data_IF_728010829095
#
_entry.id   IF_728010829095
#
_cell.length_a   1.000
_cell.length_b   1.000
_cell.length_c   1.000
_cell.angle_alpha   90.00
_cell.angle_beta   90.00
_cell.angle_gamma   90.00
#
_symmetry.space_group_name_H-M   'P 1'
#
loop_
_entity.id
_entity.type
_entity.pdbx_description
1 polymer ?
#
# COMPACT_ATOMS: atom_id res chain seq x y z
N UNK A 1 -24.70 11.65 15.75
CA UNK A 1 -23.70 10.23 15.11
C UNK A 1 -22.72 11.00 14.45
N UNK A 2 -21.54 11.05 15.00
CA UNK A 2 -20.03 11.50 14.11
C UNK A 2 -19.83 11.31 12.87
N UNK A 3 -19.94 12.17 11.99
CA UNK A 3 -19.82 12.21 10.53
C UNK A 3 -17.92 11.68 10.66
N UNK A 4 -17.00 11.88 11.03
CA UNK A 4 -15.77 11.38 10.60
C UNK A 4 -14.83 10.97 11.97
N UNK A 5 -15.27 9.49 12.63
CA UNK A 5 -14.55 9.30 13.69
C UNK A 5 -13.40 8.98 13.82
N UNK A 6 -12.67 9.06 12.65
CA UNK A 6 -10.98 9.25 12.66
C UNK A 6 -10.31 9.97 11.10
N UNK A 7 -9.83 10.52 11.34
CA UNK A 7 -9.13 11.23 10.30
C UNK A 7 -7.65 10.37 9.46
N UNK A 8 -7.36 9.69 10.02
CA UNK A 8 -6.41 8.84 9.80
C UNK A 8 -6.71 8.18 7.90
N UNK A 9 -7.78 7.60 7.97
CA UNK A 9 -8.04 7.22 6.50
C UNK A 9 -7.96 7.76 5.01
N UNK A 10 -8.42 9.39 6.00
CA UNK A 10 -8.85 10.41 4.92
C UNK A 10 -7.55 11.04 3.75
N UNK A 11 -6.60 10.73 3.59
CA UNK A 11 -5.51 11.15 2.79
C UNK A 11 -6.32 9.72 1.63
N UNK A 12 -6.64 8.52 1.63
CA UNK A 12 -7.16 7.99 0.43
C UNK A 12 -8.29 7.98 -0.05
N UNK A 13 -9.09 9.09 0.31
CA UNK A 13 -9.87 9.46 -0.29
C UNK A 13 -9.75 10.57 -1.43
N UNK A 14 -10.28 10.52 -3.05
CA UNK A 14 -9.81 11.31 -3.74
C UNK A 14 -10.55 12.58 -3.39
N UNK A 15 -10.40 12.94 -4.22
CA UNK A 15 -10.86 14.44 -4.32
C UNK A 15 -11.90 14.39 -5.63
N UNK A 16 -13.41 15.14 -5.11
CA UNK A 16 -14.47 15.38 -6.06
C UNK A 16 -14.95 16.02 -5.72
N UNK A 17 -15.41 17.07 -4.77
CA UNK A 17 -15.68 18.23 -4.54
C UNK A 17 -14.86 19.52 -4.89
N UNK A 18 -13.58 19.15 -4.66
CA UNK A 18 -12.67 20.12 -5.17
C UNK A 18 -12.03 19.87 -6.00
N UNK A 19 -12.58 20.63 -7.32
CA UNK A 19 -11.29 20.30 -8.37
C UNK A 19 -9.64 20.66 -8.30
N UNK A 20 -8.91 19.88 -9.30
CA UNK A 20 -7.56 20.39 -9.43
C UNK A 20 -7.22 21.24 -9.08
N UNK A 21 -7.43 22.12 -10.06
CA UNK A 21 -7.04 23.80 -9.80
C UNK A 21 -7.17 24.96 -8.50
N UNK A 22 -8.98 24.36 -7.96
CA UNK A 22 -9.12 24.78 -6.52
C UNK A 22 -8.12 24.13 -5.48
N UNK A 23 -7.84 22.76 -5.44
CA UNK A 23 -6.99 21.89 -4.60
C UNK A 23 -5.77 22.64 -4.73
N UNK A 24 -4.65 22.74 -5.68
CA UNK A 24 -3.46 23.52 -6.22
C UNK A 24 -3.70 25.09 -5.35
N UNK A 25 -4.63 25.83 -5.71
CA UNK A 25 -4.31 27.15 -4.84
C UNK A 25 -4.70 27.27 -3.49
N UNK A 26 -5.71 26.04 -2.95
CA UNK A 26 -5.79 25.73 -1.76
C UNK A 26 -4.08 25.37 -1.14
N UNK A 27 -3.54 24.32 -1.42
CA UNK A 27 -2.53 23.37 -0.94
C UNK A 27 -1.12 25.25 -1.15
N UNK A 28 -1.17 25.88 -2.06
CA UNK A 28 0.14 26.96 -2.34
C UNK A 28 0.02 27.65 -0.96
N UNK A 29 -1.59 28.28 -0.95
CA UNK A 29 -1.74 29.25 0.06
C UNK A 29 -1.32 28.32 1.58
N UNK A 30 -1.86 27.17 1.96
CA UNK A 30 -2.02 26.58 3.03
C UNK A 30 -0.41 26.91 4.29
N UNK A 31 -0.17 27.16 5.06
CA UNK A 31 1.35 26.82 5.78
C UNK A 31 1.49 25.75 5.70
N UNK A 32 2.74 25.14 5.24
CA UNK A 32 3.60 24.31 5.46
C UNK A 32 3.45 23.34 6.97
N UNK A 33 2.83 22.52 6.92
CA UNK A 33 2.44 22.14 8.46
C UNK A 33 2.15 20.58 8.25
N UNK A 34 2.40 20.16 9.49
CA UNK A 34 1.72 18.39 9.94
C UNK A 34 0.05 18.42 9.48
N UNK A 35 -0.52 17.80 9.06
CA UNK A 35 -1.78 17.77 8.73
C UNK A 35 -2.57 18.92 7.92
N UNK A 36 -1.85 19.43 7.20
CA UNK A 36 -2.62 20.09 6.05
C UNK A 36 -3.45 19.55 5.15
N UNK A 37 -2.98 18.08 4.43
CA UNK A 37 -3.81 17.19 3.73
C UNK A 37 -5.10 17.02 4.35
N UNK A 38 -5.47 16.67 5.83
CA UNK A 38 -6.29 16.03 6.62
C UNK A 38 -7.09 17.55 6.54
N UNK A 39 -6.84 18.50 6.94
CA UNK A 39 -7.54 20.11 6.89
C UNK A 39 -8.63 20.17 5.67
N UNK A 40 -8.00 19.64 4.35
CA UNK A 40 -8.07 19.88 2.95
C UNK A 40 -9.26 18.52 2.37
N UNK A 41 -9.10 17.67 3.77
CA UNK A 41 -10.12 15.96 3.03
C UNK A 41 -11.15 16.35 3.98
N UNK A 42 -10.83 17.22 5.58
CA UNK A 42 -12.19 17.49 5.83
C UNK A 42 -13.03 18.22 4.76
N UNK A 43 -12.39 19.70 4.60
CA UNK A 43 -13.85 20.54 3.71
C UNK A 43 -13.77 19.68 2.61
N UNK A 44 -12.95 19.10 1.56
CA UNK A 44 -13.94 17.79 0.63
C UNK A 44 -14.83 17.12 1.04
N UNK A 45 -14.68 16.65 2.09
CA UNK A 45 -15.76 15.52 3.06
C UNK A 45 -16.91 16.79 3.31
N UNK A 46 -16.72 17.58 3.72
CA UNK A 46 -18.04 18.92 4.15
C UNK A 46 -18.48 19.26 3.03
N UNK A 47 -18.25 19.20 1.45
CA UNK A 47 -18.49 20.35 0.20
C UNK A 47 -19.02 18.77 -0.41
N UNK A 48 -18.45 17.85 -0.27
CA UNK A 48 -19.32 16.02 -0.78
C UNK A 48 -20.34 15.71 -0.09
N UNK A 49 -20.85 16.28 1.40
CA UNK A 49 -21.88 15.93 2.04
C UNK A 49 -22.91 16.63 1.80
N UNK A 50 -22.69 17.92 1.43
CA UNK A 50 -23.70 19.41 0.99
C UNK A 50 -23.88 18.92 -0.60
N UNK A 51 -23.65 17.98 -1.28
CA UNK A 51 -23.73 18.21 -2.59
C UNK A 51 -22.55 19.45 -3.77
N UNK A 52 -21.95 20.30 -2.79
CA UNK A 52 -21.69 21.01 -3.31
C UNK A 52 -20.15 21.40 -3.82
N UNK A 53 -19.87 21.36 -5.12
CA UNK A 53 -18.67 21.44 -5.62
C UNK A 53 -17.94 22.90 -6.18
N UNK A 54 -16.85 23.43 -5.18
CA UNK A 54 -16.55 24.67 -5.06
C UNK A 54 -15.37 24.39 -6.38
N UNK A 55 -15.54 25.43 -7.44
CA UNK A 55 -14.91 25.86 -8.77
C UNK A 55 -14.32 26.87 -8.72
N UNK A 56 -13.31 27.14 -9.17
CA UNK A 56 -12.14 28.32 -9.10
C UNK A 56 -13.11 29.82 -8.66
N UNK A 57 -13.99 29.96 -10.13
CA UNK A 57 -14.56 30.97 -10.29
C UNK A 57 -16.02 31.05 -8.79
N UNK A 58 -15.59 30.15 -8.86
CA UNK A 58 -16.92 29.95 -7.70
C UNK A 58 -16.66 30.22 -6.44
N UNK A 59 -15.13 30.45 -5.94
CA UNK A 59 -14.06 30.91 -4.84
C UNK A 59 -14.81 32.44 -4.68
N UNK A 60 -15.05 32.88 -5.83
CA UNK A 60 -15.49 34.63 -5.23
C UNK A 60 -17.14 34.27 -4.97
N UNK A 61 -17.85 33.51 -4.64
CA UNK A 61 -19.42 33.31 -4.65
C UNK A 61 -19.63 34.03 -3.67
N UNK A 62 -21.01 34.52 -3.04
CA UNK A 62 -21.44 34.39 -1.44
C UNK A 62 -21.79 32.76 -0.94
N UNK A 63 -21.60 32.00 -2.40
CA UNK A 63 -21.94 30.35 -1.68
C UNK A 63 -20.71 29.90 -1.15
N UNK A 64 -19.47 29.82 -1.69
CA UNK A 64 -18.60 29.57 -1.06
C UNK A 64 -17.97 30.08 0.03
N UNK A 65 -18.19 31.53 -0.20
CA UNK A 65 -18.07 31.94 1.83
C UNK A 65 -19.24 31.38 2.62
N UNK A 66 -20.28 31.28 2.18
CA UNK A 66 -21.10 30.50 3.25
C UNK A 66 -20.72 28.85 3.58
N UNK A 67 -20.27 28.70 2.23
CA UNK A 67 -19.52 26.99 2.81
C UNK A 67 -18.39 26.87 3.68
N UNK A 68 -17.81 27.83 3.60
CA UNK A 68 -16.46 27.70 4.06
C UNK A 68 -16.56 28.47 5.54
N UNK A 69 -17.68 29.27 6.19
CA UNK A 69 -17.88 29.52 7.08
C UNK A 69 -18.75 28.10 7.98
N UNK A 70 -19.83 27.32 7.43
CA UNK A 70 -19.99 26.40 8.04
C UNK A 70 -19.48 25.21 8.22
N UNK A 71 -18.11 25.01 7.24
CA UNK A 71 -17.49 24.44 7.83
C UNK A 71 -16.61 24.92 8.94
N UNK A 72 -15.92 26.33 8.96
CA UNK A 72 -15.70 26.50 10.36
C UNK A 72 -16.70 26.36 11.71
N UNK A 73 -17.71 26.15 11.66
CA UNK A 73 -18.90 25.46 12.24
C UNK A 73 -18.98 24.24 12.66
N UNK A 74 -18.74 23.48 11.80
CA UNK A 74 -18.76 22.03 12.01
C UNK A 74 -17.58 21.75 12.57
N UNK A 75 -16.38 22.01 12.47
CA UNK A 75 -15.28 21.67 13.00
C UNK A 75 -15.10 22.56 14.85
N UNK A 76 -16.13 23.09 15.34
CA UNK A 76 -16.13 23.66 16.55
C UNK A 76 -16.58 21.98 17.83
N UNK A 77 -17.94 21.44 17.02
CA UNK A 77 -18.73 20.53 17.65
C UNK A 77 -17.66 19.04 17.44
N UNK A 78 -18.39 18.23 17.89
CA UNK A 78 -18.13 16.55 17.60
C UNK A 78 -19.01 15.66 16.88
N UNK A 79 -19.89 16.48 16.10
CA UNK A 79 -20.82 15.93 15.45
C UNK A 79 -20.21 15.69 13.58
N UNK A 80 -19.40 16.65 13.68
CA UNK A 80 -18.42 16.39 12.12
C UNK A 80 -17.41 15.80 12.13
N UNK A 81 -16.49 15.85 13.49
CA UNK A 81 -15.12 15.00 13.55
C UNK A 81 -15.02 15.07 15.05
N UNK A 82 -14.66 13.46 15.31
CA UNK A 82 -14.67 13.45 16.84
C UNK A 82 -12.89 13.67 17.53
N UNK A 83 -12.37 14.35 16.42
CA UNK A 83 -11.21 14.53 17.54
C UNK A 83 -11.02 15.37 18.55
N UNK A 84 -10.19 16.19 19.27
CA UNK A 84 -10.18 16.56 21.15
C UNK A 84 -10.19 17.91 19.97
N UNK A 85 -10.66 18.96 21.06
CA UNK A 85 -10.81 20.28 21.14
C UNK A 85 -9.43 21.16 20.56
N UNK A 86 -8.57 20.93 20.86
CA UNK A 86 -6.72 21.19 20.44
C UNK A 86 -6.78 21.02 18.97
N UNK A 87 -7.39 19.86 18.31
CA UNK A 87 -7.05 19.64 16.98
C UNK A 87 -7.85 20.15 16.42
N UNK A 88 -9.14 20.08 16.83
CA UNK A 88 -10.14 20.72 15.87
C UNK A 88 -9.85 22.42 15.70
N UNK A 89 -8.97 22.93 16.81
CA UNK A 89 -8.72 24.46 16.86
C UNK A 89 -7.53 24.67 15.73
N UNK A 90 -6.86 23.51 15.95
CA UNK A 90 -5.86 23.55 14.68
C UNK A 90 -6.30 23.57 13.32
N UNK A 91 -6.72 22.64 13.15
CA UNK A 91 -7.69 22.70 11.58
C UNK A 91 -8.82 24.06 11.15
N UNK A 92 -9.06 24.63 11.89
CA UNK A 92 -9.82 25.69 12.15
C UNK A 92 -8.66 27.32 11.87
N UNK A 93 -7.59 27.39 12.51
CA UNK A 93 -6.18 28.33 12.33
C UNK A 93 -5.83 27.66 10.94
N UNK A 94 -5.22 26.26 10.91
CA UNK A 94 -5.39 26.19 9.25
C UNK A 94 -5.97 26.64 8.40
N UNK A 95 -6.93 26.38 8.20
CA UNK A 95 -8.09 26.70 6.78
C UNK A 95 -8.35 28.45 7.15
N UNK A 96 -8.37 29.05 8.02
CA UNK A 96 -8.57 30.21 8.37
C UNK A 96 -7.42 31.00 7.65
N UNK A 97 -6.30 30.43 7.70
CA UNK A 97 -4.53 31.20 7.30
C UNK A 97 -4.69 31.32 5.70
N UNK A 98 -5.53 29.42 5.73
CA UNK A 98 -5.44 29.12 3.95
C UNK A 98 -6.13 30.43 3.17
N UNK A 99 -7.37 30.33 3.52
CA UNK A 99 -8.51 31.28 2.84
C UNK A 99 -7.95 32.26 3.37
N UNK A 100 -7.27 33.47 3.90
CA UNK A 100 -6.83 34.55 3.91
C UNK A 100 -5.73 34.85 2.57
N UNK A 101 -5.09 33.59 2.65
CA UNK A 101 -3.78 33.15 1.54
C UNK A 101 -4.18 33.40 0.32
N UNK A 102 -5.33 32.73 -0.26
CA UNK A 102 -6.07 32.38 -0.85
C UNK A 102 -6.97 34.12 -1.54
N UNK A 103 -7.50 34.68 -0.40
CA UNK A 103 -7.78 36.36 -0.44
C UNK A 103 -6.79 36.93 -1.29
N UNK A 104 -5.52 37.30 -0.75
CA UNK A 104 -4.72 37.77 -1.02
C UNK A 104 -3.78 37.30 -2.46
N UNK A 105 -4.40 36.59 -3.39
CA UNK A 105 -4.23 35.84 -4.88
C UNK A 105 -5.52 36.37 -5.31
N UNK A 106 -6.42 36.69 -4.66
CA UNK A 106 -8.05 36.78 -5.24
C UNK A 106 -9.10 37.46 -4.28
N UNK A 107 -8.91 39.32 -4.68
CA UNK A 107 -9.35 39.88 -3.56
C UNK A 107 -10.95 39.88 -3.30
N UNK A 108 -11.41 39.21 -4.99
CA UNK A 108 -13.43 38.90 -4.88
C UNK A 108 -13.13 38.16 -4.00
N UNK A 109 -12.43 37.05 -3.03
CA UNK A 109 -13.02 36.07 -2.38
C UNK A 109 -13.36 36.84 -0.82
N UNK A 110 -14.57 36.73 -0.02
CA UNK A 110 -15.30 37.43 0.61
C UNK A 110 -14.64 37.00 2.11
N UNK A 111 -14.76 37.66 2.84
CA UNK A 111 -14.08 38.01 4.26
C UNK A 111 -14.43 36.52 5.07
N UNK A 112 -13.55 36.18 5.77
CA UNK A 112 -14.02 34.74 7.03
C UNK A 112 -13.69 35.37 8.22
N UNK A 113 -14.64 35.62 9.07
CA UNK A 113 -14.59 35.68 10.50
C UNK A 113 -14.15 34.23 11.20
N UNK A 114 -13.06 34.62 12.30
CA UNK A 114 -12.88 33.30 13.15
C UNK A 114 -12.78 33.95 14.70
N UNK A 115 -12.80 35.43 15.14
CA UNK A 115 -13.46 35.59 16.63
C UNK A 115 -14.24 35.24 17.20
N UNK A 116 -14.84 35.61 18.23
CA UNK A 116 -15.86 34.86 19.42
C UNK A 116 -17.55 35.05 18.52
N UNK A 117 -17.74 35.77 18.30
CA UNK A 117 -18.96 36.69 17.30
C UNK A 117 -18.90 35.62 16.00
N UNK A 118 -18.02 36.17 15.36
CA UNK A 118 -18.02 35.19 14.22
C UNK A 118 -18.25 33.98 13.98
N UNK A 119 -17.62 33.13 14.79
CA UNK A 119 -17.82 31.51 15.16
C UNK A 119 -19.07 31.20 15.79
N UNK A 120 -19.39 32.24 16.65
CA UNK A 120 -20.83 31.83 17.22
C UNK A 120 -21.96 31.79 15.21
N UNK A 121 -21.72 32.94 14.70
CA UNK A 121 -22.71 32.71 13.33
C UNK A 121 -22.82 31.34 12.73
N UNK A 122 -21.15 31.28 12.37
CA UNK A 122 -20.69 30.48 11.93
C UNK A 122 -20.99 28.50 12.63
N UNK A 123 -21.24 28.49 13.96
CA UNK A 123 -22.03 27.42 14.35
C UNK A 123 -23.46 27.39 13.93
N UNK A 124 -24.14 28.54 13.71
CA UNK A 124 -25.55 28.63 13.11
C UNK A 124 -25.81 28.27 11.81
N UNK A 125 -24.46 28.52 11.15
CA UNK A 125 -25.08 28.37 9.80
C UNK A 125 -24.41 26.71 9.50
N UNK A 126 -23.67 26.23 10.46
CA UNK A 126 -23.35 24.35 9.96
C UNK A 126 -24.81 23.67 10.76
N UNK A 127 -25.27 24.19 11.92
CA UNK A 127 -27.13 24.14 11.95
C UNK A 127 -27.67 23.93 10.88
N UNK A 128 -28.00 24.71 10.27
CA UNK A 128 -28.78 24.59 8.94
C UNK A 128 -28.14 23.60 8.04
N UNK A 129 -26.32 23.57 7.72
CA UNK A 129 -25.99 22.78 6.87
C UNK A 129 -26.31 21.43 7.00
N UNK A 130 -26.07 20.82 8.22
CA UNK A 130 -26.00 19.62 9.01
C UNK A 130 -27.86 18.82 8.75
N UNK A 131 -28.52 19.81 8.61
CA UNK A 131 -30.02 19.52 8.47
C UNK A 131 -30.19 18.91 6.66
N UNK A 132 -29.40 19.21 5.67
CA UNK A 132 -29.31 18.94 5.21
C UNK A 132 -28.21 17.67 4.52
N UNK A 133 -27.57 17.18 4.87
CA UNK A 133 -26.28 16.39 4.90
C UNK A 133 -27.03 14.73 4.52
N UNK A 134 -26.09 14.32 2.76
CA UNK A 134 -26.77 13.24 2.79
C UNK A 134 -26.28 11.85 3.65
N UNK A 135 -27.12 11.06 3.95
CA UNK A 135 -26.50 9.81 4.51
C UNK A 135 -25.70 9.08 3.41
N UNK A 136 -26.02 8.59 2.25
CA UNK A 136 -25.63 7.91 1.33
C UNK A 136 -23.86 8.35 1.33
N UNK A 137 -23.43 9.70 1.24
CA UNK A 137 -22.57 10.49 1.24
C UNK A 137 -21.54 10.48 2.52
N UNK A 138 -22.53 10.16 3.43
CA UNK A 138 -22.19 9.86 5.09
C UNK A 138 -21.29 8.13 5.10
N UNK A 139 -22.20 7.82 4.48
CA UNK A 139 -21.35 6.18 4.51
C UNK A 139 -20.27 6.23 3.43
N UNK A 140 -20.08 6.66 3.05
CA UNK A 140 -18.86 6.94 1.82
C UNK A 140 -17.79 7.13 2.66
N UNK A 141 -17.77 8.38 3.40
CA UNK A 141 -16.82 8.93 4.58
C UNK A 141 -16.56 8.35 6.06
N UNK A 142 -17.15 7.06 6.13
CA UNK A 142 -17.34 6.27 7.13
C UNK A 142 -16.13 6.41 7.61
N UNK A 143 -14.47 6.47 6.60
CA UNK A 143 -13.30 5.66 7.04
C UNK A 143 -13.27 4.08 6.89
N UNK A 144 -14.25 3.24 6.45
CA UNK A 144 -13.72 1.78 6.54
C UNK A 144 -13.40 1.15 7.48
N UNK A 145 -13.18 1.39 8.91
CA UNK A 145 -12.97 0.85 9.70
C UNK A 145 -13.04 -0.64 10.00
N UNK A 146 -12.01 -1.69 10.32
CA UNK A 146 -12.14 -2.83 10.68
C UNK A 146 -11.57 -2.96 12.27
N UNK A 147 -11.98 -3.91 12.86
CA UNK A 147 -11.47 -4.37 14.27
C UNK A 147 -10.84 -5.79 14.33
N UNK A 148 -9.46 -5.96 14.72
CA UNK A 148 -9.15 -7.16 14.70
C UNK A 148 -9.56 -7.95 16.09
N UNK A 149 -9.13 -9.22 16.30
CA UNK A 149 -9.98 -9.82 17.62
C UNK A 149 -9.03 -9.35 19.00
N UNK A 150 -8.20 -8.45 19.28
CA UNK A 150 -7.43 -7.98 19.94
C UNK A 150 -7.97 -6.26 19.87
N UNK A 151 -9.08 -5.82 19.35
CA UNK A 151 -9.72 -4.54 19.52
C UNK A 151 -8.62 -3.47 18.23
N UNK A 152 -7.64 -3.87 18.18
CA UNK A 152 -6.78 -2.81 17.26
C UNK A 152 -7.71 -2.35 16.07
N UNK A 153 -7.83 -1.17 15.69
CA UNK A 153 -8.24 -0.27 14.90
C UNK A 153 -7.50 -0.42 13.50
N UNK A 154 -8.24 -0.75 12.52
CA UNK A 154 -7.55 -0.74 10.94
C UNK A 154 -8.14 -0.26 9.81
N UNK A 155 -7.92 -0.19 8.64
CA UNK A 155 -8.91 0.87 7.65
C UNK A 155 -8.41 0.23 6.58
N UNK A 156 -9.63 -0.40 5.79
CA UNK A 156 -9.78 -0.45 4.28
C UNK A 156 -9.59 0.58 3.38
N UNK A 157 -9.16 0.46 2.05
CA UNK A 157 -8.79 1.93 1.60
C UNK A 157 -9.65 1.88 0.17
N UNK A 158 -11.16 1.45 0.63
CA UNK A 158 -12.84 1.10 0.27
C UNK A 158 -13.49 2.27 -0.92
N UNK A 159 -12.64 4.01 -0.82
CA UNK A 159 -13.53 4.93 -1.31
C UNK A 159 -12.57 5.09 -2.99
N UNK A 160 -12.33 4.40 -3.12
CA UNK A 160 -11.97 3.58 -4.96
C UNK A 160 -13.20 2.53 -5.07
N UNK A 161 -13.44 1.98 -3.82
CA UNK A 161 -14.35 0.84 -4.51
C UNK A 161 -15.65 1.37 -4.62
N UNK A 162 -16.14 2.14 -3.69
CA UNK A 162 -17.19 2.90 -3.75
C UNK A 162 -17.48 3.40 -5.16
N UNK A 163 -16.46 4.76 -5.54
CA UNK A 163 -16.52 5.01 -7.03
C UNK A 163 -16.99 4.26 -8.00
N UNK A 164 -16.11 3.00 -7.97
CA UNK A 164 -15.84 2.09 -9.52
C UNK A 164 -17.15 1.30 -9.45
N UNK A 165 -17.44 0.78 -8.00
CA UNK A 165 -18.59 -0.52 -8.51
C UNK A 165 -19.82 -0.53 -7.60
N UNK A 166 -19.93 1.07 -6.53
CA UNK A 166 -21.15 1.51 -6.27
C UNK A 166 -21.23 1.51 -4.90
N UNK A 167 -21.83 1.90 -4.41
CA UNK A 167 -21.78 2.00 -2.55
C UNK A 167 -22.22 1.03 -2.02
N UNK A 168 -23.56 0.11 -2.99
CA UNK A 168 -23.61 -1.56 -2.16
C UNK A 168 -22.82 -2.69 -2.46
N UNK A 169 -22.44 -2.67 -3.38
CA UNK A 169 -21.53 -3.95 -3.39
C UNK A 169 -19.98 -3.39 -2.09
N UNK A 170 -19.80 -2.12 -2.69
CA UNK A 170 -18.69 -1.28 -1.28
C UNK A 170 -18.76 -2.23 -0.27
N UNK A 171 -20.13 -1.80 0.83
CA UNK A 171 -20.72 -2.01 1.77
C UNK A 171 -20.62 -3.26 2.11
N UNK A 172 -21.15 -4.28 0.77
CA UNK A 172 -21.69 -5.73 1.03
C UNK A 172 -20.03 -6.44 1.33
N UNK A 173 -18.84 -5.87 0.91
CA UNK A 173 -17.53 -6.08 0.54
C UNK A 173 -16.43 -6.00 1.81
N UNK A 174 -16.90 -4.66 2.16
CA UNK A 174 -16.61 -4.05 3.74
C UNK A 174 -17.05 -5.08 4.62
N UNK A 175 -18.60 -5.29 4.87
CA UNK A 175 -19.03 -6.13 5.76
C UNK A 175 -18.77 -7.63 6.11
N UNK A 176 -17.87 -8.42 4.20
CA UNK A 176 -17.87 -9.79 4.87
C UNK A 176 -15.82 -9.51 5.62
N UNK A 177 -15.08 -8.70 5.07
CA UNK A 177 -14.21 -8.49 5.26
C UNK A 177 -13.79 -8.06 7.25
N UNK A 178 -15.09 -6.89 7.42
CA UNK A 178 -15.06 -6.92 9.01
C UNK A 178 -15.80 -7.72 9.89
N UNK A 179 -16.28 -8.27 9.25
CA UNK A 179 -16.49 -10.15 10.43
C UNK A 179 -15.84 -10.90 10.56
N UNK A 180 -14.58 -11.20 9.22
CA UNK A 180 -13.94 -12.02 9.24
C UNK A 180 -12.51 -11.24 10.04
N UNK A 181 -12.21 -10.22 10.42
CA UNK A 181 -10.80 -9.74 11.02
C UNK A 181 -11.36 -9.51 12.53
N UNK A 182 -12.78 -9.49 12.75
CA UNK A 182 -13.10 -9.47 14.57
C UNK A 182 -12.12 -10.97 14.68
N UNK A 183 -12.28 -12.21 14.01
CA UNK A 183 -12.00 -13.34 14.88
C UNK A 183 -10.31 -13.76 14.08
N UNK A 184 -9.37 -12.56 13.68
CA UNK A 184 -8.19 -12.86 13.44
C UNK A 184 -7.08 -11.53 14.43
N UNK A 185 -6.46 -12.11 14.90
CA UNK A 185 -5.15 -11.10 15.47
C UNK A 185 -4.36 -10.18 14.70
N UNK A 186 -4.14 -10.84 13.29
CA UNK A 186 -3.08 -9.84 12.47
C UNK A 186 -4.14 -9.89 11.14
N UNK A 187 -4.97 -9.00 11.18
CA UNK A 187 -5.55 -8.73 10.04
C UNK A 187 -4.84 -8.60 8.76
N UNK A 188 -5.35 -8.87 7.13
CA UNK A 188 -4.18 -8.83 6.31
C UNK A 188 -4.40 -7.66 5.45
N UNK A 189 -4.75 -6.83 6.33
CA UNK A 189 -5.36 -5.23 5.75
C UNK A 189 -4.47 -4.98 3.81
N UNK A 190 -3.04 -5.51 4.17
CA UNK A 190 -2.25 -4.63 3.05
C UNK A 190 -2.52 -5.33 2.04
N UNK A 191 -2.76 -6.48 1.72
CA UNK A 191 -3.74 -7.58 0.86
C UNK A 191 -4.98 -7.07 0.43
N UNK A 192 -5.46 -6.79 1.12
CA UNK A 192 -7.24 -6.33 0.58
C UNK A 192 -7.30 -5.12 0.48
N UNK A 193 -6.39 -4.46 0.63
CA UNK A 193 -6.24 -2.79 -0.15
C UNK A 193 -5.56 -3.27 -1.27
N UNK A 194 -4.54 -3.87 -1.47
CA UNK A 194 -4.24 -4.26 -3.32
C UNK A 194 -4.73 -4.55 -3.85
N UNK A 195 -5.92 -5.71 -3.80
CA UNK A 195 -7.01 -5.87 -4.16
C UNK A 195 -7.58 -5.02 -4.65
N UNK A 196 -8.17 -4.26 -3.70
CA UNK A 196 -9.40 -3.35 -3.76
C UNK A 196 -8.84 -2.01 -4.80
N UNK A 197 -7.49 -1.82 -5.18
CA UNK A 197 -6.76 -0.86 -5.49
C UNK A 197 -6.77 -1.87 -7.30
N UNK A 198 -6.66 -2.76 -7.56
CA UNK A 198 -6.34 -3.51 -8.38
C UNK A 198 -8.24 -3.51 -9.33
N UNK A 199 -8.91 -3.68 -8.20
CA UNK A 199 -10.23 -4.02 -8.75
C UNK A 199 -10.62 -2.62 -9.08
N UNK A 200 -10.34 -1.61 -8.18
CA UNK A 200 -11.18 -0.46 -8.60
C UNK A 200 -9.90 0.29 -10.16
N UNK A 201 -8.83 -0.27 -10.36
CA UNK A 201 -8.50 0.18 -11.12
C UNK A 201 -8.71 -0.41 -12.50
N UNK A 202 -9.16 -1.79 -12.92
CA UNK A 202 -9.78 -2.26 -13.70
C UNK A 202 -10.92 -2.72 -13.69
N UNK A 203 -11.92 -1.48 -13.06
CA UNK A 203 -13.14 -1.51 -13.39
C UNK A 203 -14.50 -2.23 -14.61
N UNK A 204 -13.83 -1.49 -15.89
CA UNK A 204 -14.21 -1.29 -16.92
C UNK A 204 -14.35 -3.33 -17.45
N UNK A 205 -12.92 -3.89 -16.85
CA UNK A 205 -12.68 -5.21 -17.31
C UNK A 205 -13.61 -6.24 -16.31
N UNK A 206 -13.48 -5.75 -15.03
CA UNK A 206 -13.71 -6.53 -14.20
C UNK A 206 -15.26 -5.30 -13.06
N UNK A 207 -16.09 -5.46 -13.61
CA UNK A 207 -17.41 -5.09 -12.61
C UNK A 207 -18.05 -5.82 -11.81
N UNK A 208 -19.11 -5.39 -11.33
CA UNK A 208 -19.49 -6.31 -10.06
C UNK A 208 -19.88 -7.64 -10.10
N UNK A 209 -20.42 -7.69 -11.71
CA UNK A 209 -21.20 -8.74 -11.81
C UNK A 209 -19.91 -9.90 -12.28
N UNK A 210 -18.91 -9.51 -12.28
CA UNK A 210 -17.95 -10.74 -12.74
C UNK A 210 -17.64 -11.67 -11.32
N UNK A 211 -18.08 -11.25 -10.45
CA UNK A 211 -17.88 -12.32 -9.16
C UNK A 211 -19.68 -13.23 -9.19
N UNK A 212 -20.20 -13.08 -9.53
CA UNK A 212 -21.63 -13.40 -9.89
C UNK A 212 -21.11 -14.73 -10.99
N UNK A 213 -20.47 -15.16 -11.87
CA UNK A 213 -19.78 -16.03 -12.73
C UNK A 213 -18.75 -16.77 -12.54
N UNK A 214 -19.22 -17.78 -12.66
CA UNK A 214 -17.62 -18.84 -12.08
C UNK A 214 -16.82 -18.73 -12.97
N UNK A 215 -16.59 -18.58 -14.67
CA UNK A 215 -15.79 -18.52 -15.26
C UNK A 215 -14.86 -16.70 -15.72
N UNK A 216 -15.78 -15.66 -15.34
CA UNK A 216 -15.14 -14.56 -14.78
C UNK A 216 -14.05 -14.63 -13.24
N UNK A 217 -14.86 -14.56 -12.35
CA UNK A 217 -14.49 -14.51 -11.09
C UNK A 217 -12.49 -15.21 -11.40
N UNK A 218 -12.77 -16.53 -12.15
CA UNK A 218 -11.38 -17.20 -11.90
C UNK A 218 -10.46 -16.13 -13.03
N UNK A 219 -11.05 -15.58 -13.94
CA UNK A 219 -9.71 -14.95 -14.93
C UNK A 219 -9.58 -13.16 -14.05
N UNK A 220 -10.16 -12.87 -13.53
CA UNK A 220 -10.25 -11.38 -12.47
C UNK A 220 -8.85 -11.91 -11.76
N UNK A 221 -9.37 -13.09 -10.77
CA UNK A 221 -7.88 -13.93 -10.31
C UNK A 221 -7.02 -13.84 -10.89
N UNK A 222 -6.90 -14.63 -11.52
CA UNK A 222 -5.57 -14.39 -12.53
C UNK A 222 -4.66 -13.28 -12.91
N UNK A 223 -5.25 -12.27 -13.26
CA UNK A 223 -5.05 -11.35 -13.68
C UNK A 223 -4.38 -10.61 -12.64
N UNK A 224 -5.24 -10.45 -11.60
CA UNK A 224 -4.67 -10.10 -10.12
C UNK A 224 -3.47 -10.77 -9.52
N UNK A 225 -3.68 -11.91 -9.81
CA UNK A 225 -2.20 -12.87 -9.30
C UNK A 225 -1.09 -12.09 -10.51
N UNK A 226 -1.24 -12.08 -11.46
CA UNK A 226 0.06 -11.50 -12.18
C UNK A 226 0.21 -10.11 -12.20
N UNK A 227 -0.48 -9.53 -11.75
CA UNK A 227 0.11 -8.01 -10.66
C UNK A 227 0.88 -7.99 -9.92
N UNK A 228 0.11 -9.15 -8.82
CA UNK A 228 0.18 -8.93 -7.38
C UNK A 228 2.13 -9.58 -7.40
N UNK A 229 2.26 -10.30 -7.90
CA UNK A 229 3.42 -11.13 -8.14
C UNK A 229 4.76 -10.25 -9.10
N UNK A 230 4.02 -9.57 -10.29
CA UNK A 230 5.04 -8.61 -11.20
C UNK A 230 5.04 -7.24 -10.13
N UNK A 231 4.54 -6.96 -9.31
CA UNK A 231 4.71 -5.90 -8.51
C UNK A 231 5.99 -6.38 -7.52
N UNK A 232 5.36 -7.17 -6.67
CA UNK A 232 6.76 -7.56 -5.92
C UNK A 232 7.84 -8.01 -6.85
N UNK A 233 8.03 -8.56 -7.75
CA UNK A 233 9.27 -8.82 -8.36
C UNK A 233 10.04 -7.99 -8.74
N UNK A 234 9.35 -6.78 -9.40
CA UNK A 234 9.41 -5.09 -9.63
C UNK A 234 9.92 -4.97 -8.54
N UNK A 235 9.33 -4.76 -7.27
CA UNK A 235 9.89 -4.07 -6.16
C UNK A 235 11.02 -4.90 -5.14
N UNK A 236 11.55 -6.06 -5.55
CA UNK A 236 12.87 -6.89 -5.55
C UNK A 236 12.14 -7.51 -3.41
N UNK A 237 11.07 -7.97 -3.65
CA UNK A 237 10.10 -8.15 -2.48
C UNK A 237 10.69 -10.11 -2.22
N UNK A 238 10.51 -10.49 -1.24
CA UNK A 238 10.75 -11.80 -0.79
C UNK A 238 9.53 -12.86 -1.51
N UNK A 239 9.91 -13.32 -2.95
CA UNK A 239 9.13 -14.49 -3.41
C UNK A 239 8.21 -15.43 -2.75
N UNK A 240 9.00 -16.10 -1.71
CA UNK A 240 8.57 -16.91 -0.57
C UNK A 240 7.30 -16.09 0.25
N UNK A 241 7.60 -15.16 0.61
CA UNK A 241 6.64 -14.41 1.85
C UNK A 241 5.60 -14.16 1.12
N UNK A 242 5.26 -13.20 -0.21
CA UNK A 242 4.86 -12.97 -1.07
C UNK A 242 3.70 -14.10 -1.11
N UNK A 243 3.92 -15.36 -1.55
CA UNK A 243 3.47 -16.68 -1.45
C UNK A 243 2.57 -16.77 -0.43
N UNK A 244 3.28 -16.92 -0.13
CA UNK A 244 2.78 -17.02 1.78
C UNK A 244 1.05 -15.89 1.76
N UNK A 245 1.50 -14.82 1.76
CA UNK A 245 0.78 -13.75 1.77
C UNK A 245 -0.39 -13.75 0.99
N UNK A 246 -0.03 -14.15 -0.32
CA UNK A 246 -1.29 -14.59 -1.26
C UNK A 246 -2.23 -15.46 -1.14
N UNK A 247 -1.46 -16.98 -0.36
CA UNK A 247 -2.30 -17.73 -0.46
C UNK A 247 -3.00 -17.51 1.02
N UNK A 248 -2.78 -16.96 1.97
CA UNK A 248 -3.57 -16.27 2.99
C UNK A 248 -4.55 -15.41 2.52
N UNK A 249 -4.88 -14.59 1.64
CA UNK A 249 -5.24 -13.87 0.92
C UNK A 249 -6.50 -14.25 0.40
N UNK A 250 -6.01 -15.50 -0.32
CA UNK A 250 -7.17 -16.41 -1.26
C UNK A 250 -8.03 -17.20 -0.03
N UNK A 251 -7.59 -17.94 0.45
CA UNK A 251 -7.95 -18.38 1.50
C UNK A 251 -8.85 -17.90 2.19
N UNK A 252 -8.43 -16.73 2.80
CA UNK A 252 -9.65 -15.56 3.54
C UNK A 252 -11.03 -15.38 2.18
N UNK A 253 -10.71 -15.39 1.26
CA UNK A 253 -11.33 -14.79 -0.09
C UNK A 253 -12.51 -15.88 -0.32
N UNK A 254 -11.99 -17.65 -0.11
CA UNK A 254 -12.62 -18.88 -0.30
C UNK A 254 -13.56 -18.58 1.04
N UNK A 255 -12.97 -18.52 2.14
CA UNK A 255 -14.15 -18.93 2.91
C UNK A 255 -15.31 -17.60 2.89
N UNK A 256 -14.82 -16.23 3.37
CA UNK A 256 -16.38 -15.23 3.36
C UNK A 256 -16.91 -14.71 2.23
N UNK A 257 -16.45 -15.15 0.97
CA UNK A 257 -17.53 -14.79 -0.16
C UNK A 257 -17.18 -16.06 -1.37
N UNK A 258 -16.29 -17.33 -1.09
CA UNK A 258 -17.37 -18.15 -1.77
C UNK A 258 -18.03 -19.56 -1.25
N UNK A 259 -16.99 -19.94 -0.25
CA UNK A 259 -18.51 -20.44 0.82
C UNK A 259 -19.46 -20.34 1.61
N UNK A 260 -19.79 -18.95 1.36
CA UNK A 260 -20.64 -18.02 2.01
C UNK A 260 -21.70 -17.71 0.87
N UNK A 261 -21.18 -18.04 -0.47
CA UNK A 261 -22.63 -17.57 -1.60
C UNK A 261 -22.59 -16.39 -2.04
N UNK A 262 -21.62 -15.54 -1.22
CA UNK A 262 -21.65 -14.35 -1.88
C UNK A 262 -21.36 -14.34 -3.11
N UNK A 263 -20.03 -14.79 -3.57
CA UNK A 263 -19.84 -14.74 -5.01
C UNK A 263 -19.61 -16.29 -5.70
N UNK A 264 -19.60 -16.17 -6.67
CA UNK A 264 -19.89 -17.20 -7.27
C UNK A 264 -18.69 -18.38 -7.22
N UNK A 265 -18.88 -19.81 -7.15
CA UNK A 265 -17.58 -20.51 -7.21
C UNK A 265 -16.75 -20.90 -8.47
N UNK A 266 -15.79 -20.75 -9.00
CA UNK A 266 -15.25 -21.34 -10.17
C UNK A 266 -15.14 -22.72 -10.23
N UNK A 267 -15.39 -23.20 -11.75
CA UNK A 267 -15.46 -24.26 -12.42
C UNK A 267 -14.66 -25.41 -11.33
N UNK A 268 -13.32 -25.17 -11.24
CA UNK A 268 -11.85 -25.85 -11.12
C UNK A 268 -12.14 -26.01 -9.29
N UNK A 269 -13.21 -25.50 -8.66
CA UNK A 269 -13.63 -25.26 -6.94
C UNK A 269 -12.67 -24.79 -6.39
N UNK A 270 -11.38 -23.77 -6.89
CA UNK A 270 -10.97 -22.91 -6.03
C UNK A 270 -9.44 -21.63 -6.78
N UNK A 271 -9.54 -20.84 -5.66
CA UNK A 271 -8.78 -19.80 -6.36
C UNK A 271 -7.28 -20.25 -6.63
N UNK A 272 -6.47 -19.50 -7.64
CA UNK A 272 -5.81 -19.72 -7.68
C UNK A 272 -4.31 -19.77 -6.52
N UNK A 273 -3.24 -20.99 -6.25
CA UNK A 273 -2.77 -20.70 -4.87
C UNK A 273 -1.66 -21.35 -5.60
N UNK A 274 -0.69 -20.49 -6.04
CA UNK A 274 0.99 -21.43 -6.39
C UNK A 274 1.56 -21.76 -4.78
N UNK A 275 2.40 -22.62 -5.37
CA UNK A 275 3.78 -23.34 -4.60
C UNK A 275 4.21 -22.72 -3.80
N UNK A 276 4.63 -22.75 -2.80
CA UNK A 276 5.70 -22.11 -1.76
C UNK A 276 7.42 -22.81 -2.52
N UNK A 277 8.07 -22.41 -3.19
CA UNK A 277 9.39 -22.87 -3.85
C UNK A 277 10.62 -22.83 -2.34
N UNK A 278 11.04 -24.23 -2.09
CA UNK A 278 11.89 -24.05 -0.70
C UNK A 278 12.53 -23.03 -1.63
N UNK A 279 12.76 -21.94 -0.30
CA UNK A 279 13.96 -21.06 -0.03
C UNK A 279 15.12 -21.77 -0.11
N UNK A 280 15.99 -21.48 -1.05
CA UNK A 280 17.26 -21.40 -1.14
C UNK A 280 18.17 -20.51 -0.04
N UNK A 281 17.69 -20.90 1.27
CA UNK A 281 18.22 -20.06 2.50
C UNK A 281 18.29 -21.06 3.45
N UNK A 282 20.10 -20.36 4.69
CA UNK A 282 20.44 -20.67 5.46
C UNK A 282 19.73 -22.26 5.95
N UNK A 283 20.53 -23.08 5.86
CA UNK A 283 20.37 -24.80 6.11
C UNK A 283 20.24 -26.03 4.68
N UNK A 284 20.07 -24.70 3.43
CA UNK A 284 20.23 -26.09 2.18
C UNK A 284 21.44 -25.41 2.03
N UNK A 285 22.41 -27.07 2.17
CA UNK A 285 23.84 -27.15 1.30
C UNK A 285 23.75 -26.58 -0.10
N UNK A 286 23.42 -25.84 -0.12
CA UNK A 286 23.13 -24.73 -1.88
C UNK A 286 23.30 -23.70 -1.69
N UNK A 287 24.58 -22.98 -2.59
CA UNK A 287 25.06 -21.53 -2.84
C UNK A 287 24.54 -21.09 -4.31
N UNK A 288 24.66 -20.20 -4.48
CA UNK A 288 24.50 -19.05 -6.23
C UNK A 288 26.05 -18.78 -6.27
N UNK A 289 26.51 -18.84 -7.67
CA UNK A 289 27.78 -18.77 -7.91
C UNK A 289 27.89 -17.03 -8.14
N UNK A 290 28.87 -16.49 -8.46
CA UNK A 290 28.81 -14.93 -8.86
C UNK A 290 28.34 -14.95 -10.43
N UNK A 291 28.46 -16.45 -11.00
CA UNK A 291 27.68 -16.50 -12.28
C UNK A 291 26.27 -17.11 -12.33
N UNK A 292 25.40 -16.58 -11.53
CA UNK A 292 24.13 -17.19 -11.31
C UNK A 292 23.80 -18.66 -10.91
N UNK A 293 25.02 -19.66 -11.25
CA UNK A 293 24.81 -20.92 -10.81
C UNK A 293 24.84 -21.21 -9.28
N UNK A 294 24.03 -22.26 -9.52
CA UNK A 294 23.62 -23.21 -8.03
C UNK A 294 24.55 -23.91 -7.87
N UNK A 295 25.49 -24.19 -6.88
CA UNK A 295 26.46 -24.94 -6.64
C UNK A 295 26.14 -25.63 -4.93
N UNK A 296 26.92 -26.68 -5.30
CA UNK A 296 26.60 -27.50 -3.77
C UNK A 296 28.01 -27.02 -2.97
N UNK A 297 27.56 -26.68 -1.45
CA UNK A 297 28.98 -25.90 -0.67
C UNK A 297 29.48 -27.25 0.01
N UNK A 298 29.17 -28.66 0.25
CA UNK A 298 30.22 -29.45 0.88
C UNK A 298 30.87 -30.02 0.45
N UNK A 299 31.33 -29.72 -1.04
CA UNK A 299 32.54 -30.41 -1.87
C UNK A 299 33.57 -29.42 -2.21
N UNK A 300 34.83 -30.16 -1.80
CA UNK A 300 36.40 -29.04 -2.00
C UNK A 300 36.15 -28.27 -3.54
N UNK A 301 35.42 -28.69 -4.55
CA UNK A 301 34.88 -28.81 -5.93
C UNK A 301 34.03 -28.22 -5.52
N UNK A 302 33.22 -27.12 -6.25
CA UNK A 302 31.90 -26.54 -6.86
C UNK A 302 31.62 -27.15 -7.82
N UNK A 303 30.44 -27.95 -7.21
CA UNK A 303 29.96 -28.78 -8.61
C UNK A 303 28.50 -27.90 -9.19
N UNK A 304 28.61 -27.57 -10.12
CA UNK A 304 26.91 -26.67 -10.57
C UNK A 304 25.53 -28.21 -10.40
N UNK A 305 24.48 -27.72 -10.32
CA UNK A 305 23.22 -28.42 -9.88
C UNK A 305 23.08 -28.92 -11.50
N UNK A 306 22.96 -28.67 -12.52
CA UNK A 306 22.64 -28.84 -13.92
C UNK A 306 23.38 -29.39 -14.82
N UNK A 307 24.30 -30.36 -14.43
CA UNK A 307 25.40 -30.91 -14.67
C UNK A 307 24.84 -32.93 -14.38
N UNK A 308 24.81 -33.26 -15.55
CA UNK A 308 24.59 -34.51 -15.63
C UNK A 308 25.89 -35.38 -14.68
N UNK A 309 25.30 -36.40 -13.68
CA UNK A 309 26.34 -37.08 -13.17
C UNK A 309 28.07 -37.42 -13.55
N UNK A 310 28.04 -38.09 -15.09
CA UNK A 310 28.94 -38.19 -15.73
C UNK A 310 29.87 -36.73 -16.19
N UNK A 311 28.91 -35.36 -16.59
CA UNK A 311 29.97 -34.17 -16.76
C UNK A 311 30.24 -33.71 -15.63
N UNK A 312 29.90 -33.97 -14.26
CA UNK A 312 30.54 -33.55 -12.72
C UNK A 312 31.89 -34.68 -12.37
N UNK A 313 31.23 -36.10 -12.92
CA UNK A 313 32.43 -36.58 -12.58
C UNK A 313 33.68 -36.11 -13.30
N UNK A 314 33.70 -35.79 -14.56
CA UNK A 314 34.84 -35.15 -15.12
C UNK A 314 35.12 -34.24 -15.01
N UNK A 315 34.54 -32.75 -14.68
CA UNK A 315 34.85 -31.74 -13.77
C UNK A 315 35.72 -32.17 -12.90
N UNK A 316 35.17 -32.58 -11.73
CA UNK A 316 36.28 -33.06 -10.71
C UNK A 316 36.80 -33.69 -11.17
N UNK A 317 36.98 -34.62 -12.09
CA UNK A 317 38.52 -35.33 -11.93
C UNK A 317 40.14 -34.10 -12.87
N UNK A 318 39.44 -33.49 -13.83
CA UNK A 318 40.15 -32.23 -14.07
C UNK A 318 40.02 -31.22 -13.34
N UNK A 319 39.58 -31.02 -12.23
CA UNK A 319 40.01 -29.96 -11.20
C UNK A 319 41.51 -30.37 -10.39
N UNK A 320 40.74 -31.96 -10.05
CA UNK A 320 41.92 -32.53 -8.90
C UNK A 320 43.34 -32.48 -9.71
N UNK A 321 43.50 -33.23 -10.89
CA UNK A 321 44.67 -32.69 -11.83
C UNK A 321 45.14 -31.40 -11.75
N UNK A 322 45.06 -30.61 -11.95
CA UNK A 322 44.47 -28.82 -12.11
C UNK A 322 45.57 -28.70 -10.81
N UNK A 323 44.62 -29.08 -9.38
CA UNK A 323 45.16 -28.85 -7.91
C UNK A 323 46.42 -29.46 -7.70
N UNK A 324 46.64 -30.74 -8.50
CA UNK A 324 47.56 -31.96 -8.00
C UNK A 324 48.99 -31.25 -8.68
N UNK A 325 48.65 -30.72 -9.84
CA UNK A 325 49.51 -29.90 -10.91
C UNK A 325 50.40 -28.64 -9.89
N UNK A 326 49.39 -27.73 -9.69
CA UNK A 326 49.64 -26.82 -8.62
C UNK A 326 50.38 -26.80 -7.84
N UNK A 327 50.34 -27.76 -6.73
CA UNK A 327 51.07 -28.28 -5.65
C UNK A 327 52.38 -28.29 -5.88
N UNK A 328 52.61 -29.50 -6.91
CA UNK A 328 53.50 -30.07 -8.05
C UNK A 328 54.38 -28.62 -8.19
N UNK A 329 53.84 -28.02 -9.01
CA UNK A 329 54.87 -26.99 -9.01
C UNK A 329 55.78 -26.09 -8.48
N UNK A 330 54.93 -26.23 -7.38
CA UNK A 330 54.95 -24.86 -6.45
C UNK A 330 56.67 -25.87 -5.56
N UNK A 331 56.10 -27.17 -5.01
CA UNK A 331 56.87 -28.06 -4.55
C UNK A 331 58.50 -28.29 -4.82
N UNK A 332 58.19 -28.33 -6.63
CA UNK A 332 59.07 -27.87 -6.94
C UNK A 332 60.21 -26.58 -7.19
N UNK A 333 59.55 -25.74 -7.65
CA UNK A 333 60.53 -24.44 -7.30
C UNK A 333 60.75 -24.03 -5.96
N UNK A 334 60.21 -24.44 -4.96
CA UNK A 334 60.59 -24.99 -3.24
C UNK A 334 62.16 -25.28 -3.32
N UNK A 335 62.11 -26.35 -4.11
CA UNK A 335 63.32 -27.27 -3.92
C UNK A 335 64.07 -26.55 -5.06
N UNK A 336 63.71 -26.02 -5.90
CA UNK A 336 64.89 -25.00 -6.81
C UNK A 336 65.39 -24.03 -6.29
N UNK A 337 64.81 -23.52 -5.17
CA UNK A 337 65.45 -22.33 -4.31
C UNK A 337 66.23 -23.21 -3.28
N UNK A 338 65.31 -23.76 -3.24
CA UNK A 338 66.68 -24.47 -1.63
C UNK A 338 67.66 -24.78 -2.31
N UNK A 339 68.38 -25.31 -3.89
CA UNK A 339 69.09 -26.10 -4.28
C UNK A 339 70.24 -25.11 -4.65
N UNK A 340 69.67 -23.77 -5.16
CA UNK A 340 70.29 -22.73 -5.73
C UNK A 340 70.78 -21.95 -4.90
N UNK A 341 70.06 -21.84 -3.52
CA UNK A 341 70.76 -21.46 -2.36
C UNK A 341 72.48 -22.43 -1.63
N UNK A 342 72.05 -23.45 -1.94
CA UNK A 342 73.38 -24.58 -1.36
C UNK A 342 74.44 -24.25 -2.17
N UNK A 343 74.00 -24.21 -3.77
CA UNK A 343 75.17 -23.84 -4.48
C UNK A 343 75.70 -22.65 -4.31
N UNK A 344 74.52 -21.19 -4.04
CA UNK A 344 75.69 -20.48 -3.65
C UNK A 344 76.48 -20.32 -2.88
N UNK A 345 75.36 -21.16 -1.69
CA UNK A 345 76.76 -20.82 -0.10
C UNK A 345 77.94 -21.59 -0.16
N UNK A 346 78.27 -22.84 -1.15
CA UNK A 346 79.33 -23.28 -1.65
C UNK A 346 80.62 -22.61 -2.38
N UNK A 347 79.58 -21.76 -3.35
CA UNK A 347 80.80 -20.83 -4.34
C UNK A 347 81.36 -20.17 -3.39
N UNK A 348 80.37 -19.47 -2.32
CA UNK A 348 80.67 -18.16 -1.24
C UNK A 348 82.22 -18.99 0.02
N UNK A 349 81.93 -20.26 0.00
CA UNK A 349 82.88 -20.88 0.81
C UNK A 349 84.33 -21.54 -0.01
N UNK A 350 84.52 -20.62 -1.13
CA UNK A 350 85.43 -21.45 -1.86
C UNK A 350 86.33 -20.16 -2.28
N UNK A 351 86.01 -19.08 -1.56
CA UNK A 351 86.57 -17.45 -1.62
C UNK A 351 87.68 -17.65 -0.35
#
# INVERSE_FOLDING_TARGET
MTVIKNTTPLPNYPYQALPPDVVELMERTMPSSRGKMVTLKLFECYCDLLGSTVTYLGLSSPKYTELARGFLGALKGEMFVSNDGANRQQHIRRFVRMHDGMRALVPEIGALGYDQASMEENIAVWAEHSKKLDPERQKYWCGWEILSSKGKSSFLDLPCLWISHAGQFTEDFHEQWRLHFRKMARPATPEVNQLVRFLAKNSGEWPSVTFQHPGMIKAFFLAFMKDYFMKAHRENMNMNAQIRAWNQLMTGIEAIFLETGVWATPYQGGLPKPEIKPDFGLGTRKKKSEDGTIVHEKLLTPVPLHLTDEEAIELIFRRIQKDIAIVKGWALAQRDKLMSAIRNRKLLGKV
#
